data_IF_734403334913
#
_entry.id   IF_734403334913
#
_cell.length_a   1.000
_cell.length_b   1.000
_cell.length_c   1.000
_cell.angle_alpha   90.00
_cell.angle_beta   90.00
_cell.angle_gamma   90.00
#
_symmetry.space_group_name_H-M   'P 1'
#
loop_
_entity.id
_entity.type
_entity.pdbx_description
1 polymer ?
#
# COMPACT_ATOMS: atom_id res chain seq x y z
N UNK A 1 -48.10 -9.27 -25.82
CA UNK A 1 -47.51 -9.41 -24.21
C UNK A 1 -46.39 -8.52 -24.34
N UNK A 2 -46.12 -7.41 -23.41
CA UNK A 2 -45.03 -6.36 -23.32
C UNK A 2 -43.75 -7.52 -22.70
N UNK A 3 -42.70 -6.80 -23.22
CA UNK A 3 -41.37 -7.47 -22.76
C UNK A 3 -41.30 -6.34 -21.21
N UNK A 4 -41.45 -7.29 -20.20
CA UNK A 4 -40.87 -7.53 -18.79
C UNK A 4 -39.89 -6.34 -19.08
N UNK A 5 -39.36 -5.03 -18.73
CA UNK A 5 -38.85 -4.53 -18.83
C UNK A 5 -38.23 -4.68 -17.17
N UNK A 6 -37.51 -5.47 -16.94
CA UNK A 6 -36.60 -5.82 -15.39
C UNK A 6 -35.94 -4.72 -15.27
N UNK A 7 -35.91 -3.36 -15.35
CA UNK A 7 -35.28 -2.41 -15.07
C UNK A 7 -33.91 -2.86 -13.70
N UNK A 8 -33.09 -3.06 -14.06
CA UNK A 8 -31.93 -3.53 -12.79
C UNK A 8 -31.53 -2.84 -11.52
N UNK A 9 -33.17 -3.19 -10.89
CA UNK A 9 -33.21 -2.95 -9.77
C UNK A 9 -31.28 -2.58 -9.31
N UNK A 10 -31.59 -1.10 -8.90
CA UNK A 10 -30.13 -0.61 -8.03
C UNK A 10 -30.41 -1.17 -6.64
N UNK A 11 -28.86 -1.84 -6.38
CA UNK A 11 -28.80 -2.87 -4.45
C UNK A 11 -27.33 -2.31 -4.31
N UNK A 12 -27.97 -1.88 -2.68
CA UNK A 12 -26.52 -1.33 -2.19
C UNK A 12 -26.06 -2.24 -1.21
N UNK A 13 -24.57 -2.73 -0.72
CA UNK A 13 -24.08 -3.70 -0.20
C UNK A 13 -23.38 -2.97 0.43
N UNK A 14 -23.55 -2.96 2.12
CA UNK A 14 -22.39 -2.86 3.01
C UNK A 14 -21.60 -4.22 3.54
N UNK A 15 -20.26 -4.35 3.09
CA UNK A 15 -19.34 -5.41 3.53
C UNK A 15 -18.78 -5.06 4.40
N UNK A 16 -18.17 -5.62 5.17
CA UNK A 16 -17.19 -5.65 6.82
C UNK A 16 -16.38 -6.93 6.23
N UNK A 17 -15.14 -6.40 6.29
CA UNK A 17 -13.77 -7.51 6.07
C UNK A 17 -12.91 -6.99 7.17
N UNK A 18 -12.71 -8.46 7.86
CA UNK A 18 -11.57 -8.30 8.76
C UNK A 18 -10.85 -9.57 8.29
N UNK A 19 -9.43 -8.91 8.72
CA UNK A 19 -8.05 -9.97 8.55
C UNK A 19 -6.82 -9.18 8.57
N UNK A 20 -5.62 -9.60 7.39
CA UNK A 20 -4.90 -8.52 7.19
C UNK A 20 -4.98 -8.17 5.47
N UNK A 21 -6.17 -7.06 5.91
CA UNK A 21 -6.31 -6.20 4.75
C UNK A 21 -5.98 -4.85 4.58
N UNK A 22 -5.42 -4.47 6.01
CA UNK A 22 -4.56 -3.25 5.66
C UNK A 22 -3.69 -2.83 5.28
N UNK A 23 -2.76 -1.98 4.91
CA UNK A 23 -1.02 -2.15 4.53
C UNK A 23 -0.91 -2.61 3.30
N UNK A 24 -1.75 -3.66 2.96
CA UNK A 24 -1.65 -4.59 1.81
C UNK A 24 -1.91 -4.24 0.40
N UNK A 25 -2.48 -3.29 0.13
CA UNK A 25 -2.95 -2.70 -1.16
C UNK A 25 -4.52 -2.89 -1.26
N UNK A 26 -4.68 -3.27 -0.43
CA UNK A 26 -6.47 -3.80 -0.10
C UNK A 26 -7.78 -2.61 -1.05
N UNK A 27 -7.41 -0.89 -0.39
CA UNK A 27 -8.06 -0.27 -0.71
C UNK A 27 -8.33 0.53 -2.23
N UNK A 28 -7.23 0.05 -2.86
CA UNK A 28 -6.70 0.59 -3.96
C UNK A 28 -7.05 -0.94 -5.01
N UNK A 29 -7.38 -1.94 -4.64
CA UNK A 29 -8.13 -2.75 -4.98
C UNK A 29 -9.01 -3.13 -5.27
N UNK A 30 -10.20 -2.22 -4.14
CA UNK A 30 -11.37 -2.35 -4.07
C UNK A 30 -11.89 -1.27 -4.94
N UNK A 31 -11.43 -0.37 -5.06
CA UNK A 31 -11.12 1.25 -5.70
C UNK A 31 -11.62 0.55 -7.04
N UNK A 32 -10.29 0.00 -7.96
CA UNK A 32 -9.97 -0.55 -9.14
C UNK A 32 -11.19 -1.72 -9.91
N UNK A 33 -11.23 -2.26 -8.78
CA UNK A 33 -12.82 -3.31 -9.14
C UNK A 33 -13.89 -2.75 -9.36
N UNK A 34 -14.24 -2.06 -8.02
CA UNK A 34 -15.32 -1.45 -8.11
C UNK A 34 -15.56 -0.41 -9.67
N UNK A 35 -14.68 0.21 -9.81
CA UNK A 35 -14.36 0.95 -11.20
C UNK A 35 -14.35 0.31 -12.15
N UNK A 36 -14.02 -0.71 -12.37
CA UNK A 36 -13.70 -1.60 -13.52
C UNK A 36 -15.26 -2.42 -13.84
N UNK A 37 -16.03 -2.18 -12.69
CA UNK A 37 -17.21 -3.07 -12.61
C UNK A 37 -18.82 -2.01 -12.89
N UNK A 38 -18.16 -0.83 -13.06
CA UNK A 38 -18.96 0.47 -12.77
C UNK A 38 -20.03 0.27 -11.52
N UNK A 39 -19.16 0.21 -10.54
CA UNK A 39 -19.86 -0.03 -9.54
C UNK A 39 -19.74 1.62 -8.49
N UNK A 40 -20.48 1.69 -7.66
CA UNK A 40 -20.17 3.38 -7.38
C UNK A 40 -20.59 2.79 -5.55
N UNK A 41 -19.76 3.74 -4.79
CA UNK A 41 -19.68 4.08 -3.34
C UNK A 41 -18.50 4.25 -2.99
N UNK A 42 -18.56 3.93 -1.63
CA UNK A 42 -16.91 3.56 -1.12
C UNK A 42 -15.91 2.77 -0.33
N UNK A 43 -14.78 3.04 0.00
CA UNK A 43 -14.10 2.09 0.52
C UNK A 43 -13.49 3.14 1.63
N UNK A 44 -13.23 2.05 2.88
CA UNK A 44 -13.03 2.78 4.27
C UNK A 44 -12.16 2.09 5.18
N UNK A 45 -11.00 2.47 5.72
CA UNK A 45 -10.01 1.45 6.73
C UNK A 45 -10.89 1.88 7.97
N UNK A 46 -10.99 0.94 9.01
CA UNK A 46 -11.64 0.76 10.60
C UNK A 46 -10.65 0.20 11.36
N UNK A 47 -11.03 0.40 12.35
CA UNK A 47 -9.93 0.00 13.65
C UNK A 47 -10.29 -1.62 14.07
N UNK A 48 -11.25 -1.77 12.99
CA UNK A 48 -11.46 -3.54 12.85
C UNK A 48 -11.70 -4.18 11.60
N UNK A 49 -11.05 -3.39 10.89
CA UNK A 49 -11.00 -3.81 9.36
C UNK A 49 -11.28 -2.89 8.11
N UNK A 50 -11.36 -3.26 6.85
CA UNK A 50 -12.21 -2.81 6.00
C UNK A 50 -13.81 -2.90 5.83
N UNK A 51 -14.59 -1.50 5.62
CA UNK A 51 -16.11 -1.48 5.32
C UNK A 51 -15.58 -0.37 4.02
N UNK A 52 -16.92 -1.66 3.32
CA UNK A 52 -17.10 -0.96 1.54
C UNK A 52 -18.77 -0.99 1.78
N UNK A 53 -18.82 0.06 1.05
CA UNK A 53 -20.01 0.69 0.25
C UNK A 53 -20.30 0.32 -0.79
N UNK A 54 -20.52 -0.85 -1.71
CA UNK A 54 -20.90 -0.31 -3.36
C UNK A 54 -22.39 -0.67 -3.68
N UNK A 55 -22.60 0.02 -4.51
CA UNK A 55 -24.25 0.36 -5.05
C UNK A 55 -24.00 -0.26 -7.00
N UNK A 56 -24.99 -0.94 -7.06
CA UNK A 56 -25.28 -0.92 -8.68
C UNK A 56 -25.95 -2.25 -8.91
N UNK A 57 -25.64 -2.91 -10.44
CA UNK A 57 -26.64 -3.54 -10.55
C UNK A 57 -26.62 -5.18 -10.20
N UNK A 58 -27.22 -6.06 -10.09
CA UNK A 58 -27.07 -7.31 -9.09
C UNK A 58 -26.37 -8.00 -9.71
N UNK A 59 -25.85 -8.07 -11.61
CA UNK A 59 -25.00 -8.81 -11.94
C UNK A 59 -23.15 -8.12 -11.25
N UNK A 60 -22.82 -7.12 -11.62
CA UNK A 60 -21.61 -6.60 -11.07
C UNK A 60 -22.15 -6.31 -9.69
N UNK A 61 -22.64 -6.59 -8.84
CA UNK A 61 -22.58 -6.82 -7.69
C UNK A 61 -22.10 -8.19 -7.48
N UNK A 62 -22.78 -9.51 -7.79
CA UNK A 62 -22.41 -10.55 -7.68
C UNK A 62 -20.97 -10.55 -8.26
N UNK A 63 -20.39 -10.29 -9.64
CA UNK A 63 -19.43 -10.39 -10.24
C UNK A 63 -17.74 -9.59 -8.89
N UNK A 64 -18.85 -8.77 -8.47
CA UNK A 64 -17.74 -7.86 -7.48
C UNK A 64 -17.80 -9.02 -6.35
N UNK A 65 -18.57 -9.40 -5.64
CA UNK A 65 -18.25 -10.44 -4.46
C UNK A 65 -17.44 -11.91 -4.82
N UNK A 66 -17.51 -12.43 -6.03
CA UNK A 66 -16.59 -13.21 -6.43
C UNK A 66 -15.29 -12.66 -6.33
N UNK A 67 -14.85 -12.02 -7.85
CA UNK A 67 -13.91 -11.40 -7.62
C UNK A 67 -12.87 -10.90 -6.48
N UNK A 68 -13.45 -9.94 -5.51
CA UNK A 68 -13.14 -9.88 -4.00
C UNK A 68 -12.42 -10.89 -3.44
N UNK A 69 -12.50 -12.60 -3.45
CA UNK A 69 -11.95 -13.57 -3.42
C UNK A 69 -10.60 -13.74 -4.06
N UNK A 70 -10.93 -13.93 -5.37
CA UNK A 70 -10.15 -14.58 -6.36
C UNK A 70 -9.04 -13.94 -6.54
N UNK A 71 -9.39 -11.96 -6.81
CA UNK A 71 -8.23 -11.46 -7.36
C UNK A 71 -7.61 -10.36 -5.66
N UNK A 72 -7.94 -11.12 -5.07
CA UNK A 72 -7.45 -9.71 -3.68
C UNK A 72 -5.63 -10.26 -3.70
N UNK A 73 -5.33 -8.72 -3.59
CA UNK A 73 -3.56 -8.93 -3.22
C UNK A 73 -3.26 -9.92 -2.32
N UNK A 74 -1.95 -10.59 -3.11
CA UNK A 74 -1.63 -11.99 -2.82
C UNK A 74 -1.30 -11.79 -1.12
N UNK A 75 -0.64 -10.43 -0.87
CA UNK A 75 -0.26 -10.62 0.48
C UNK A 75 -1.50 -10.31 1.47
N UNK A 76 -2.45 -10.17 0.96
CA UNK A 76 -3.42 -10.13 1.72
C UNK A 76 -4.68 -11.12 2.52
N UNK A 77 -4.82 -11.42 3.87
CA UNK A 77 -5.59 -12.38 4.28
C UNK A 77 -7.35 -12.05 4.91
N UNK A 78 -7.84 -12.55 4.24
CA UNK A 78 -9.59 -12.20 4.50
C UNK A 78 -9.89 -13.70 5.69
N UNK A 79 -9.82 -13.44 6.99
CA UNK A 79 -10.48 -14.05 7.87
C UNK A 79 -11.77 -13.92 8.24
N UNK A 80 -12.70 -12.97 7.78
CA UNK A 80 -14.13 -12.53 7.65
C UNK A 80 -14.57 -11.88 7.14
N UNK A 81 -15.89 -12.13 6.46
CA UNK A 81 -16.89 -10.65 5.48
C UNK A 81 -18.04 -11.10 5.94
N UNK A 82 -18.51 -9.82 6.01
CA UNK A 82 -20.25 -9.76 6.26
C UNK A 82 -20.54 -8.88 5.39
N UNK A 83 -21.61 -9.27 4.77
CA UNK A 83 -22.36 -8.41 3.67
C UNK A 83 -24.07 -8.42 4.31
N UNK A 84 -23.96 -7.01 3.74
CA UNK A 84 -25.37 -6.33 4.07
C UNK A 84 -26.10 -5.78 2.87
N UNK A 85 -27.25 -5.91 2.85
CA UNK A 85 -28.13 -5.36 1.53
C UNK A 85 -28.37 -4.54 2.37
N UNK A 86 -28.49 -3.39 1.79
CA UNK A 86 -29.23 -1.88 2.21
C UNK A 86 -29.78 -1.33 0.91
N UNK A 87 -30.65 0.01 1.32
CA UNK A 87 -31.40 0.89 0.09
C UNK A 87 -30.63 1.00 -0.67
N UNK A 88 -30.38 1.88 -1.75
CA UNK A 88 -29.45 2.06 -2.27
C UNK A 88 -29.18 3.90 -1.89
N UNK A 89 -28.39 4.64 -2.35
CA UNK A 89 -27.68 5.96 -1.53
C UNK A 89 -28.36 7.04 -2.29
N UNK A 90 -27.51 6.27 -4.03
CA UNK A 90 -27.33 6.92 -4.91
C UNK A 90 -25.73 7.38 -5.43
N UNK A 91 -24.98 6.50 -5.16
CA UNK A 91 -23.64 6.82 -5.06
C UNK A 91 -23.25 7.57 -6.34
N UNK A 92 -22.48 8.62 -6.67
CA UNK A 92 -22.23 9.21 -8.19
C UNK A 92 -21.16 8.40 -8.62
N UNK A 93 -20.05 8.03 -7.92
CA UNK A 93 -18.52 7.65 -7.94
C UNK A 93 -18.32 7.00 -7.15
N UNK A 94 -17.04 5.81 -7.18
CA UNK A 94 -16.62 5.33 -6.30
C UNK A 94 -15.61 6.04 -5.72
N UNK A 95 -15.14 5.88 -4.80
CA UNK A 95 -13.85 6.85 -3.66
C UNK A 95 -13.39 6.13 -2.45
N UNK A 96 -12.05 6.28 -2.45
CA UNK A 96 -11.52 5.83 -0.64
C UNK A 96 -11.55 6.85 0.31
N UNK A 97 -12.28 7.07 0.80
CA UNK A 97 -12.44 7.87 2.21
C UNK A 97 -11.65 7.67 3.26
N UNK A 98 -11.19 8.57 4.30
CA UNK A 98 -10.69 8.86 5.58
C UNK A 98 -10.99 7.42 6.05
N UNK A 99 -10.33 7.29 6.71
CA UNK A 99 -10.17 6.02 8.11
C UNK A 99 -11.12 6.49 8.94
N UNK A 100 -11.38 5.82 9.29
CA UNK A 100 -12.59 5.76 11.00
C UNK A 100 -11.81 5.39 11.82
N UNK A 101 -11.86 6.08 12.90
CA UNK A 101 -10.77 5.92 14.39
C UNK A 101 -11.97 5.10 15.12
N UNK A 102 -11.81 3.60 15.52
CA UNK A 102 -12.49 3.08 15.73
C UNK A 102 -12.31 1.85 16.76
N UNK A 103 -12.48 0.58 16.94
CA UNK A 103 -12.08 -0.22 18.33
C UNK A 103 -10.81 -1.22 17.31
N UNK A 104 -9.45 -0.88 18.16
CA UNK A 104 -8.61 -0.89 17.51
C UNK A 104 -8.01 -2.55 17.45
N UNK A 105 -8.76 -3.47 16.04
CA UNK A 105 -7.86 -4.84 16.49
C UNK A 105 -8.29 -5.48 15.12
N UNK A 106 -7.54 -4.68 14.43
CA UNK A 106 -6.59 -4.94 13.01
C UNK A 106 -5.44 -5.70 13.16
N UNK A 107 -5.18 -6.77 11.87
CA UNK A 107 -3.96 -7.32 12.39
C UNK A 107 -3.10 -6.49 11.71
N UNK A 108 -1.95 -7.04 12.05
CA UNK A 108 -0.89 -5.73 11.25
C UNK A 108 -0.33 -6.71 10.29
N UNK A 109 0.19 -6.32 8.95
CA UNK A 109 0.89 -7.40 8.20
C UNK A 109 2.36 -7.03 8.23
N UNK A 110 3.15 -8.00 8.04
CA UNK A 110 4.63 -7.85 8.54
C UNK A 110 5.38 -7.06 7.93
N UNK A 111 6.57 -6.46 7.59
CA UNK A 111 7.27 -5.83 6.57
C UNK A 111 8.08 -6.95 5.58
N UNK A 112 7.56 -6.76 4.04
CA UNK A 112 7.51 -7.24 3.13
C UNK A 112 8.88 -7.29 2.08
N UNK A 113 9.33 -8.11 1.55
CA UNK A 113 10.68 -7.95 0.82
C UNK A 113 10.28 -7.31 -0.48
N UNK A 114 11.39 -6.54 -0.81
CA UNK A 114 11.30 -5.47 -2.18
C UNK A 114 10.75 -6.35 -3.29
N UNK A 115 9.24 -6.14 -4.17
CA UNK A 115 9.18 -6.98 -5.59
C UNK A 115 9.96 -6.16 -6.34
N UNK A 116 9.72 -7.36 -7.51
CA UNK A 116 10.67 -7.12 -8.79
C UNK A 116 10.22 -5.59 -9.04
N UNK A 117 9.21 -5.35 -9.69
CA UNK A 117 9.19 -4.30 -10.13
C UNK A 117 9.92 -3.08 -9.46
N UNK A 118 10.05 -2.99 -8.11
CA UNK A 118 10.95 -2.35 -6.92
C UNK A 118 12.08 -2.26 -7.38
N UNK A 119 12.61 -3.26 -7.25
CA UNK A 119 14.15 -3.56 -7.81
C UNK A 119 14.70 -3.18 -8.87
N UNK A 120 13.97 -3.46 -10.10
CA UNK A 120 13.88 -2.93 -11.59
C UNK A 120 13.85 -1.28 -11.67
N UNK A 121 12.74 -0.79 -10.69
CA UNK A 121 13.42 0.95 -10.87
C UNK A 121 14.51 1.19 -9.71
N UNK A 122 15.16 0.45 -8.73
CA UNK A 122 16.18 0.95 -7.81
C UNK A 122 17.53 0.35 -8.81
N UNK A 123 17.49 -0.81 -9.70
CA UNK A 123 18.16 -0.49 -10.76
C UNK A 123 18.70 0.25 -12.01
N UNK A 124 16.93 0.50 -12.20
CA UNK A 124 17.50 1.54 -13.55
C UNK A 124 17.98 2.94 -13.13
N UNK A 125 19.15 3.60 -13.59
CA UNK A 125 19.82 4.88 -14.08
C UNK A 125 18.74 5.71 -14.50
N UNK A 126 18.06 5.58 -15.19
CA UNK A 126 17.21 6.30 -15.51
C UNK A 126 15.81 6.19 -14.22
N UNK A 127 14.87 5.98 -13.87
CA UNK A 127 14.98 6.08 -12.77
C UNK A 127 15.04 7.00 -11.42
N UNK A 128 14.30 7.74 -11.32
CA UNK A 128 14.27 8.56 -10.00
C UNK A 128 14.24 8.10 -8.72
N UNK A 129 14.44 7.15 -8.63
CA UNK A 129 14.67 5.96 -7.49
C UNK A 129 15.77 5.13 -7.51
N UNK A 130 16.58 5.35 -8.73
CA UNK A 130 18.07 4.91 -8.87
C UNK A 130 18.48 4.66 -7.21
N UNK A 131 19.16 3.33 -7.19
CA UNK A 131 19.98 3.01 -5.99
C UNK A 131 19.20 3.54 -4.78
N UNK A 132 18.14 4.07 -4.71
CA UNK A 132 17.06 4.48 -3.48
C UNK A 132 16.11 3.31 -2.66
N UNK A 133 17.04 3.08 -1.38
CA UNK A 133 16.97 1.55 -0.66
C UNK A 133 15.83 1.52 0.09
N UNK A 134 14.84 2.80 0.24
CA UNK A 134 13.89 3.29 1.31
C UNK A 134 12.56 3.04 -0.53
N UNK A 135 12.92 2.77 -1.52
CA UNK A 135 12.17 2.70 -2.49
C UNK A 135 10.85 0.96 -2.36
N UNK A 136 9.58 1.77 -2.36
CA UNK A 136 8.71 0.84 -1.99
C UNK A 136 7.11 0.94 -3.13
N UNK A 137 6.37 0.06 -2.49
CA UNK A 137 4.70 0.36 -3.17
C UNK A 137 3.49 -0.36 -2.17
N UNK A 138 2.56 -0.42 -3.05
CA UNK A 138 1.28 -1.26 -2.11
C UNK A 138 2.07 -2.34 -1.81
N UNK A 139 2.81 -3.15 -2.51
CA UNK A 139 2.79 -4.58 -2.26
C UNK A 139 4.22 -4.75 -2.04
N UNK A 140 4.92 -4.03 -1.37
CA UNK A 140 6.36 -3.97 -0.81
C UNK A 140 6.78 -2.91 0.36
N UNK A 141 7.73 -3.62 1.19
CA UNK A 141 8.53 -2.72 1.71
C UNK A 141 7.84 -2.62 3.45
N UNK A 142 8.42 -2.03 4.24
CA UNK A 142 8.06 -1.60 5.29
C UNK A 142 6.46 -1.46 5.81
N UNK A 143 6.34 -2.38 7.14
CA UNK A 143 4.81 -2.27 7.30
C UNK A 143 4.56 -2.09 8.82
N UNK A 144 5.12 -3.25 9.76
CA UNK A 144 5.35 -3.58 11.00
C UNK A 144 5.98 -2.80 11.76
N UNK A 145 7.54 -2.42 10.93
CA UNK A 145 8.86 -1.67 11.56
C UNK A 145 8.34 -0.33 11.85
N UNK A 146 6.99 0.54 11.32
CA UNK A 146 7.06 1.89 10.74
C UNK A 146 5.67 1.97 11.42
N UNK A 147 4.98 1.11 12.15
CA UNK A 147 3.30 1.42 12.23
C UNK A 147 3.66 2.15 13.59
N UNK A 148 2.75 3.22 14.30
CA UNK A 148 2.73 3.68 15.13
C UNK A 148 0.95 3.63 15.93
N UNK A 149 0.03 3.18 14.92
CA UNK A 149 -1.31 3.21 15.13
C UNK A 149 -2.16 2.64 14.41
N UNK A 150 -3.41 2.15 13.99
CA UNK A 150 -4.70 1.80 13.85
C UNK A 150 -5.66 2.75 13.65
N UNK A 151 -6.18 2.98 12.51
CA UNK A 151 -6.32 2.10 11.11
C UNK A 151 -4.33 2.87 10.13
N UNK A 152 -4.37 2.04 9.58
CA UNK A 152 -2.83 1.59 8.83
C UNK A 152 -3.17 2.90 7.90
N UNK A 153 -2.45 4.40 8.25
CA UNK A 153 -2.27 5.08 7.34
C UNK A 153 -1.22 6.04 7.76
N UNK A 154 -0.96 7.07 6.57
CA UNK A 154 0.64 7.31 6.96
C UNK A 154 0.66 8.29 7.90
N UNK A 155 -0.49 9.41 8.63
CA UNK A 155 -0.44 9.74 9.78
C UNK A 155 -0.14 8.95 11.22
N UNK A 156 0.07 7.43 10.75
CA UNK A 156 -0.04 6.51 11.87
C UNK A 156 1.12 5.87 12.20
N UNK A 157 2.12 6.18 11.13
CA UNK A 157 3.64 5.59 10.46
C UNK A 157 4.49 6.71 11.03
N UNK A 158 5.55 6.24 10.95
CA UNK A 158 7.02 7.09 11.22
C UNK A 158 7.22 7.99 9.74
N UNK A 159 6.68 7.60 8.79
CA UNK A 159 6.70 8.52 7.41
C UNK A 159 5.89 9.72 7.80
N UNK A 160 4.65 9.78 8.75
CA UNK A 160 4.18 10.77 8.89
C UNK A 160 5.01 12.26 8.25
N UNK A 161 6.03 12.34 9.28
CA UNK A 161 7.00 13.44 8.77
C UNK A 161 7.65 13.87 7.55
N UNK A 162 7.25 13.03 6.91
CA UNK A 162 7.62 13.46 5.70
C UNK A 162 7.13 13.68 4.43
N UNK A 163 6.80 14.93 4.00
CA UNK A 163 5.71 15.29 3.13
C UNK A 163 6.61 14.95 1.94
N UNK A 164 5.29 14.22 1.15
CA UNK A 164 4.88 13.87 -0.24
C UNK A 164 5.68 15.16 -1.12
N UNK A 165 6.59 14.72 -2.44
CA UNK A 165 6.52 16.29 -3.10
C UNK A 165 5.74 15.77 -4.39
N UNK A 166 5.67 17.08 -5.14
CA UNK A 166 4.34 16.78 -6.58
C UNK A 166 4.69 15.59 -6.90
N UNK A 167 5.75 14.81 -7.02
CA UNK A 167 6.07 13.61 -7.83
C UNK A 167 5.34 12.33 -7.42
N UNK A 168 5.70 11.96 -6.55
CA UNK A 168 5.08 11.42 -5.33
C UNK A 168 3.68 11.51 -4.90
N UNK A 169 2.82 12.88 -4.99
CA UNK A 169 1.61 13.19 -4.96
C UNK A 169 1.13 12.94 -5.72
N UNK A 170 1.33 13.17 -7.58
CA UNK A 170 1.01 12.50 -8.40
C UNK A 170 0.76 10.56 -8.79
N UNK A 171 1.73 9.95 -7.78
CA UNK A 171 1.72 8.97 -8.15
C UNK A 171 0.80 8.23 -7.35
N UNK A 172 0.96 8.59 -5.89
CA UNK A 172 -0.27 8.35 -4.87
C UNK A 172 -1.86 8.74 -5.47
N UNK A 173 -2.30 9.75 -6.70
CA UNK A 173 -3.29 10.26 -6.93
C UNK A 173 -3.72 9.15 -7.98
N UNK A 174 -2.85 8.71 -8.89
CA UNK A 174 -3.13 7.94 -10.25
C UNK A 174 -3.31 6.20 -9.69
N UNK A 175 -4.68 6.54 -10.06
CA UNK A 175 -4.93 4.67 -9.74
C UNK A 175 -4.20 3.83 -10.72
N UNK A 176 -3.70 4.17 -12.05
CA UNK A 176 -2.70 3.44 -12.69
C UNK A 176 -1.29 3.17 -11.72
N UNK A 177 -1.11 3.74 -11.27
CA UNK A 177 -0.05 3.83 -10.44
C UNK A 177 0.16 2.67 -9.99
N UNK A 178 1.41 1.82 -9.64
CA UNK A 178 1.84 0.36 -8.39
C UNK A 178 1.79 1.54 -7.15
N UNK A 179 1.17 2.71 -7.05
CA UNK A 179 1.44 3.38 -5.67
C UNK A 179 0.51 4.42 -5.36
N UNK A 180 -0.78 4.16 -5.93
CA UNK A 180 -1.96 3.99 -6.15
C UNK A 180 -2.27 4.47 -4.62
N UNK A 181 -2.48 5.42 -3.65
CA UNK A 181 -3.06 5.31 -2.33
C UNK A 181 -2.12 4.78 -1.30
N UNK A 182 -0.75 4.47 -1.68
CA UNK A 182 0.24 3.93 -0.82
C UNK A 182 0.84 4.67 0.10
N UNK A 183 0.14 4.67 1.29
CA UNK A 183 0.48 4.97 2.71
C UNK A 183 2.54 5.58 2.65
N UNK A 184 3.01 4.91 2.52
CA UNK A 184 4.25 5.00 2.52
C UNK A 184 5.15 4.86 1.13
N UNK A 185 4.54 5.85 0.10
CA UNK A 185 5.45 6.53 -0.85
C UNK A 185 5.99 7.13 -0.84
N UNK A 186 7.42 7.47 -1.30
CA UNK A 186 8.54 8.34 -1.47
C UNK A 186 9.38 8.36 -1.92
N UNK A 187 10.60 8.88 -2.32
CA UNK A 187 11.60 9.12 -3.00
C UNK A 187 12.80 9.80 -2.35
N UNK A 188 13.49 9.76 -3.41
CA UNK A 188 15.01 10.10 -2.61
C UNK A 188 15.07 12.17 -2.60
N UNK A 189 14.20 12.43 -3.30
CA UNK A 189 14.13 14.08 -2.53
C UNK A 189 13.26 14.03 -1.27
N UNK A 190 11.61 13.57 -1.32
CA UNK A 190 10.84 13.94 -0.33
C UNK A 190 10.84 12.85 0.68
N UNK A 191 11.98 11.88 0.94
CA UNK A 191 12.19 10.43 1.33
C UNK A 191 13.51 10.41 2.87
N UNK A 192 13.00 9.40 3.46
CA UNK A 192 14.57 9.56 4.19
C UNK A 192 15.86 9.44 3.58
N UNK A 193 16.94 9.74 3.72
CA UNK A 193 18.27 9.70 3.54
C UNK A 193 19.31 9.19 4.34
N UNK A 194 20.22 8.52 3.30
CA UNK A 194 21.12 7.51 4.52
C UNK A 194 22.11 8.70 4.97
N UNK A 195 23.01 8.38 6.13
CA UNK A 195 23.81 9.05 6.60
C UNK A 195 24.92 8.12 7.27
N UNK A 196 26.21 8.09 6.64
CA UNK A 196 27.22 7.50 7.21
C UNK A 196 27.82 7.98 8.09
N UNK A 197 27.94 7.42 9.05
CA UNK A 197 28.51 8.26 10.51
C UNK A 197 29.83 7.21 11.49
N UNK A 198 30.45 7.83 11.91
CA UNK A 198 32.00 7.31 12.33
C UNK A 198 31.53 6.41 13.31
N UNK A 199 32.73 6.04 14.48
CA UNK A 199 32.13 5.60 15.74
C UNK A 199 32.17 6.61 16.74
N UNK A 200 32.18 7.99 16.47
CA UNK A 200 31.80 8.84 17.69
C UNK A 200 30.52 10.03 16.90
N UNK A 201 29.92 9.21 16.13
CA UNK A 201 28.41 9.70 16.13
C UNK A 201 28.55 10.77 14.91
N UNK A 202 30.34 11.17 14.32
CA UNK A 202 30.26 12.30 13.25
C UNK A 202 29.51 11.63 12.14
N UNK A 203 28.53 12.64 11.23
CA UNK A 203 28.64 12.15 9.99
C UNK A 203 29.50 12.97 9.24
N UNK A 204 29.97 11.66 7.74
CA UNK A 204 30.90 11.22 7.35
C UNK A 204 30.69 12.02 5.87
N UNK A 205 29.06 11.03 5.58
CA UNK A 205 28.68 11.12 3.99
C UNK A 205 26.82 11.17 4.17
N UNK A 206 26.59 11.55 2.91
CA UNK A 206 25.03 11.28 3.25
C UNK A 206 24.39 10.54 1.65
N UNK A 207 23.53 10.51 1.77
CA UNK A 207 22.61 9.59 0.65
C UNK A 207 23.79 8.30 -0.11
N UNK A 208 23.83 9.29 -1.33
CA UNK A 208 24.52 7.69 -2.43
C UNK A 208 25.79 7.69 -2.32
N UNK A 209 26.88 8.81 -1.59
CA UNK A 209 28.05 8.72 -1.11
C UNK A 209 28.38 8.46 -0.07
N UNK A 210 27.38 8.34 0.86
CA UNK A 210 27.29 6.94 2.57
C UNK A 210 26.97 5.86 1.92
N UNK A 211 25.95 5.60 1.08
CA UNK A 211 26.20 3.95 0.51
C UNK A 211 27.27 3.40 0.00
N UNK A 212 27.99 4.33 -1.05
CA UNK A 212 29.42 4.14 -1.97
C UNK A 212 30.79 3.81 -1.23
N UNK A 213 30.97 4.91 -0.30
CA UNK A 213 31.67 4.72 1.20
C UNK A 213 31.42 3.50 2.43
N UNK A 214 30.38 3.02 2.65
CA UNK A 214 29.91 1.71 3.36
C UNK A 214 29.96 0.73 2.68
N UNK A 215 29.66 0.30 1.62
CA UNK A 215 30.11 -0.65 0.45
C UNK A 215 31.48 -1.03 0.39
N UNK A 216 32.34 -0.04 0.33
CA UNK A 216 33.85 0.04 -0.31
C UNK A 216 34.22 -0.52 1.45
N UNK A 217 33.91 0.40 2.59
CA UNK A 217 34.27 -0.52 3.69
C UNK A 217 34.64 -1.40 4.14
N UNK A 218 32.98 -2.16 4.03
CA UNK A 218 32.49 -3.55 4.07
C UNK A 218 33.35 -4.64 2.83
N UNK A 219 33.06 -4.15 1.84
CA UNK A 219 33.90 -5.20 1.00
C UNK A 219 35.62 -5.24 1.44
N UNK A 220 36.40 -4.40 1.98
CA UNK A 220 37.64 -4.48 1.94
C UNK A 220 37.64 -5.47 3.36
N UNK A 221 37.13 -5.12 4.25
CA UNK A 221 36.69 -6.05 5.53
C UNK A 221 36.78 -7.52 5.24
N UNK A 222 35.61 -8.22 4.37
CA UNK A 222 35.47 -9.18 4.03
C UNK A 222 36.40 -9.87 3.31
N UNK A 223 37.01 -9.06 2.52
CA UNK A 223 38.20 -9.68 1.80
C UNK A 223 39.85 -9.68 2.74
N UNK A 224 39.50 -8.63 3.97
CA UNK A 224 40.56 -9.43 4.75
C UNK A 224 40.55 -10.54 5.95
N UNK A 225 39.43 -10.78 6.31
CA UNK A 225 39.00 -11.14 7.19
C UNK A 225 39.66 -13.14 6.68
N UNK A 226 39.30 -13.77 5.41
CA UNK A 226 40.20 -15.02 5.21
C UNK A 226 42.01 -15.07 4.89
N UNK A 227 42.29 -13.93 4.96
CA UNK A 227 43.40 -14.20 5.12
C UNK A 227 44.44 -14.08 5.99
N UNK A 228 43.45 -13.79 7.01
CA UNK A 228 44.06 -13.88 8.90
C UNK A 228 44.12 -15.04 9.62
N UNK A 229 43.58 -16.17 8.63
CA UNK A 229 43.10 -17.57 9.01
C UNK A 229 44.41 -18.60 9.09
N UNK A 230 45.66 -18.15 8.86
CA UNK A 230 46.67 -19.09 8.80
C UNK A 230 47.41 -19.29 10.28
N UNK A 231 46.93 -19.90 10.82
CA UNK A 231 47.74 -21.16 11.99
C UNK A 231 48.30 -22.15 11.60
#
# INVERSE_FOLDING_TARGET
MKPNNIMSQVKRLNIIIKGIVQGVGFRPFIYKLSTKLDLKGVVINSGSGIIIEVEGNHNNLQSFLSKLHQEKPIVSKIDYVSVIILKPFGYLTFKINNSINDKKNVKVPPDMATCQDCLEEISNPISRRYLYPFTNCTDCGSRYSIIHGLPYDRSQTSIKKFIMCQFCQKEYNNSFSKRFHSQINLCPYCGPKLKLLNHRGKVLSYSLEALRQCINAVTYTHLTLPTNREV
#
